data_IF_503545342303
#
_entry.id   IF_503545342303
#
_cell.length_a   1.000
_cell.length_b   1.000
_cell.length_c   1.000
_cell.angle_alpha   90.00
_cell.angle_beta   90.00
_cell.angle_gamma   90.00
#
_symmetry.space_group_name_H-M   'P 1'
#
loop_
_entity.id
_entity.type
_entity.pdbx_description
1 polymer ?
#
# COMPACT_ATOMS: atom_id res chain seq x y z
N UNK A 1 -17.71 -19.38 34.65
CA UNK A 1 -15.92 -18.57 33.89
C UNK A 1 -16.03 -19.61 32.61
N UNK A 2 -15.58 -18.85 31.71
CA UNK A 2 -15.20 -20.28 30.56
C UNK A 2 -13.79 -19.66 30.13
N UNK A 3 -12.73 -20.49 30.39
CA UNK A 3 -11.58 -20.65 30.03
C UNK A 3 -11.27 -20.63 28.22
N UNK A 4 -10.68 -19.87 27.59
CA UNK A 4 -10.66 -20.20 26.05
C UNK A 4 -9.04 -20.82 25.77
N UNK A 5 -9.15 -22.28 25.15
CA UNK A 5 -7.68 -22.85 24.93
C UNK A 5 -7.47 -22.23 23.68
N UNK A 6 -6.07 -21.98 23.55
CA UNK A 6 -5.79 -21.29 22.59
C UNK A 6 -4.45 -22.47 21.76
N UNK A 7 -4.77 -22.42 20.29
CA UNK A 7 -3.50 -23.70 19.83
C UNK A 7 -2.15 -22.83 20.04
N UNK A 8 -0.95 -23.33 20.53
CA UNK A 8 0.37 -22.54 19.71
C UNK A 8 0.71 -22.43 18.90
N UNK A 9 0.14 -22.99 17.97
CA UNK A 9 0.70 -23.44 16.81
C UNK A 9 -0.33 -22.92 15.70
N UNK A 10 -1.60 -22.89 15.63
CA UNK A 10 -2.78 -22.02 14.69
C UNK A 10 -3.27 -20.97 15.34
N UNK A 11 -2.98 -21.02 16.60
CA UNK A 11 -3.99 -19.80 17.25
C UNK A 11 -5.75 -20.50 17.13
N UNK A 12 -6.28 -21.56 16.78
CA UNK A 12 -7.31 -21.92 16.95
C UNK A 12 -7.96 -21.86 18.28
N UNK A 13 -9.10 -21.62 18.49
CA UNK A 13 -10.08 -21.11 19.34
C UNK A 13 -10.84 -21.96 20.09
N UNK A 14 -10.60 -22.77 21.34
CA UNK A 14 -12.06 -23.85 21.40
C UNK A 14 -12.28 -23.41 22.95
N UNK A 15 -13.77 -23.47 23.30
CA UNK A 15 -14.34 -23.64 24.59
C UNK A 15 -13.89 -24.68 25.85
N UNK A 16 -13.43 -26.00 24.80
CA UNK A 16 -13.37 -27.07 25.48
C UNK A 16 -11.95 -27.67 25.17
N UNK A 17 -10.71 -28.29 26.16
CA UNK A 17 -9.67 -28.63 25.59
C UNK A 17 -9.74 -30.33 24.91
N UNK A 18 -9.06 -29.94 23.80
CA UNK A 18 -8.95 -30.65 22.93
C UNK A 18 -7.38 -31.40 22.83
N UNK A 19 -7.39 -33.00 22.77
CA UNK A 19 -6.07 -33.71 22.65
C UNK A 19 -5.38 -32.91 21.51
N UNK A 20 -6.22 -32.97 19.71
CA UNK A 20 -5.79 -32.97 18.65
C UNK A 20 -6.55 -31.52 18.20
N UNK A 21 -5.75 -30.25 17.79
CA UNK A 21 -6.24 -29.02 17.31
C UNK A 21 -7.11 -29.41 15.74
N UNK A 22 -8.41 -29.09 15.72
CA UNK A 22 -8.82 -29.20 14.61
C UNK A 22 -8.14 -28.43 13.11
N UNK A 23 -7.61 -27.21 13.67
CA UNK A 23 -7.07 -26.65 13.11
C UNK A 23 -5.73 -26.81 12.17
N UNK A 24 -5.17 -27.44 13.13
CA UNK A 24 -3.52 -27.80 12.31
C UNK A 24 -3.24 -29.15 12.89
N UNK A 25 -3.81 -30.52 13.62
CA UNK A 25 -3.99 -31.51 13.88
C UNK A 25 -2.76 -31.98 14.94
N UNK A 26 -2.06 -30.87 15.40
CA UNK A 26 -0.76 -31.06 16.17
C UNK A 26 -1.71 -30.76 17.96
N UNK A 27 -1.43 -31.15 18.99
CA UNK A 27 -2.15 -31.61 20.33
C UNK A 27 -1.16 -30.62 21.21
N UNK A 28 -0.66 -29.87 21.01
CA UNK A 28 0.06 -28.67 21.79
C UNK A 28 -0.72 -27.29 21.97
N UNK A 29 -1.56 -27.65 23.26
CA UNK A 29 -2.55 -26.81 23.86
C UNK A 29 -1.54 -26.24 24.43
N UNK A 30 -0.88 -25.15 24.76
CA UNK A 30 -0.05 -24.37 26.23
C UNK A 30 -1.55 -23.69 27.01
N UNK A 31 -1.46 -24.15 28.23
CA UNK A 31 -2.41 -23.88 29.38
C UNK A 31 -1.43 -22.27 29.38
N UNK A 32 -1.79 -21.05 28.27
CA UNK A 32 -1.64 -19.73 28.83
C UNK A 32 -3.28 -19.77 29.45
N UNK A 33 -3.11 -19.59 30.84
CA UNK A 33 -4.51 -18.72 31.59
C UNK A 33 -4.17 -17.25 31.25
N UNK A 34 -4.64 -16.73 29.89
CA UNK A 34 -4.69 -15.33 29.82
C UNK A 34 -5.81 -15.36 30.17
N UNK A 35 -5.74 -14.51 31.31
CA UNK A 35 -6.61 -13.61 32.50
C UNK A 35 -6.55 -11.99 31.43
N UNK A 36 -6.90 -12.23 30.39
CA UNK A 36 -7.55 -10.60 29.95
C UNK A 36 -8.76 -10.68 29.39
N UNK A 37 -9.11 -9.82 30.08
CA UNK A 37 -10.42 -9.70 30.09
C UNK A 37 -10.92 -8.53 28.33
N UNK A 38 -11.06 -9.75 27.74
CA UNK A 38 -11.46 -9.74 26.25
C UNK A 38 -12.87 -9.59 26.22
N UNK A 39 -13.19 -7.81 26.51
CA UNK A 39 -14.51 -8.04 26.20
C UNK A 39 -15.40 -8.63 25.06
N UNK A 40 -16.54 -9.44 25.36
CA UNK A 40 -17.53 -10.12 24.43
C UNK A 40 -17.80 -9.01 22.99
N UNK A 41 -16.99 -8.05 22.61
CA UNK A 41 -17.71 -7.57 21.53
C UNK A 41 -16.94 -7.96 20.50
N UNK A 42 -16.17 -9.30 20.51
CA UNK A 42 -15.43 -9.92 19.33
C UNK A 42 -15.93 -11.27 18.70
N UNK A 43 -17.76 -11.77 19.77
CA UNK A 43 -17.56 -13.32 19.23
C UNK A 43 -18.92 -13.35 17.98
N UNK A 44 -18.82 -11.90 17.46
CA UNK A 44 -19.63 -12.17 16.04
C UNK A 44 -19.08 -11.75 14.87
N UNK A 45 -17.95 -13.22 14.85
CA UNK A 45 -17.36 -13.64 13.62
C UNK A 45 -18.47 -14.44 12.82
N UNK A 46 -18.94 -13.93 11.97
CA UNK A 46 -20.10 -14.55 11.03
C UNK A 46 -19.33 -15.70 10.51
N UNK A 47 -19.79 -17.05 9.84
CA UNK A 47 -19.44 -17.80 9.24
C UNK A 47 -18.72 -17.63 8.17
N UNK A 48 -17.58 -17.97 8.24
CA UNK A 48 -16.52 -17.59 7.54
C UNK A 48 -17.06 -18.20 5.79
N UNK A 49 -17.67 -16.91 5.43
CA UNK A 49 -17.99 -17.17 3.57
C UNK A 49 -16.32 -16.86 3.41
N UNK A 50 -15.92 -18.12 2.67
CA UNK A 50 -14.50 -18.30 2.30
C UNK A 50 -13.91 -17.39 1.33
N UNK A 51 -13.15 -16.43 2.11
CA UNK A 51 -12.60 -14.94 1.24
C UNK A 51 -11.46 -16.09 0.78
N UNK A 52 -11.58 -15.05 -0.60
CA UNK A 52 -10.66 -16.06 -1.34
C UNK A 52 -8.66 -15.78 -0.86
N UNK A 53 -8.11 -16.18 -0.64
CA UNK A 53 -6.78 -16.01 0.15
C UNK A 53 -5.82 -16.42 -1.06
N UNK A 54 -5.20 -15.38 -1.40
CA UNK A 54 -4.16 -15.19 -2.45
C UNK A 54 -3.06 -15.47 -2.00
N UNK A 55 -1.34 -16.72 -2.60
CA UNK A 55 -0.17 -16.75 -1.99
C UNK A 55 0.74 -15.59 -2.51
N UNK A 56 1.34 -15.29 -1.80
CA UNK A 56 2.13 -13.65 -2.87
C UNK A 56 3.49 -14.31 -3.70
N UNK A 57 3.74 -15.78 -3.65
CA UNK A 57 4.53 -16.07 -4.35
C UNK A 57 4.65 -17.06 -5.42
N UNK A 58 3.96 -17.75 -5.24
CA UNK A 58 3.20 -18.72 -6.18
C UNK A 58 1.76 -18.89 -6.91
N UNK A 59 1.25 -17.35 -6.44
CA UNK A 59 -0.15 -17.36 -6.93
C UNK A 59 -1.20 -18.01 -6.68
N UNK A 60 -0.88 -18.64 -5.94
CA UNK A 60 -1.86 -19.92 -5.34
C UNK A 60 -3.11 -19.36 -5.15
N UNK A 61 -4.81 -19.66 -5.77
CA UNK A 61 -5.79 -19.41 -4.75
C UNK A 61 -6.43 -20.23 -4.26
N UNK A 62 -6.79 -19.91 -3.22
CA UNK A 62 -7.80 -21.25 -2.19
C UNK A 62 -9.00 -20.12 -1.22
N UNK A 63 -10.03 -20.80 -1.47
CA UNK A 63 -11.13 -20.08 -0.37
C UNK A 63 -10.98 -20.56 0.64
N UNK A 64 -10.33 -21.90 1.09
CA UNK A 64 -9.98 -22.43 2.22
C UNK A 64 -9.21 -21.43 3.48
N UNK A 65 -9.40 -21.67 4.72
CA UNK A 65 -9.16 -21.02 5.72
C UNK A 65 -7.25 -21.82 6.25
N UNK A 66 -6.60 -21.45 4.80
CA UNK A 66 -5.31 -22.21 5.53
C UNK A 66 -4.44 -20.76 6.06
N UNK A 67 -3.41 -20.85 6.55
CA UNK A 67 -2.72 -20.00 7.39
C UNK A 67 -1.26 -19.96 6.55
N UNK A 68 -1.13 -20.78 5.24
CA UNK A 68 0.27 -21.52 4.72
C UNK A 68 0.24 -21.65 3.71
N UNK A 69 0.41 -21.86 2.62
CA UNK A 69 0.40 -21.89 0.88
C UNK A 69 0.69 -23.39 1.23
N UNK A 70 0.39 -24.52 0.75
CA UNK A 70 0.56 -25.76 0.33
C UNK A 70 1.54 -26.08 -0.68
N UNK A 71 2.36 -24.77 -1.37
CA UNK A 71 2.69 -25.09 -2.42
C UNK A 71 4.42 -24.70 -2.40
N UNK A 72 4.26 -23.39 -1.04
CA UNK A 72 5.45 -22.83 -0.87
C UNK A 72 5.86 -22.28 -0.10
N UNK A 73 4.76 -22.68 1.16
CA UNK A 73 5.26 -22.87 2.41
C UNK A 73 4.52 -21.76 3.28
N UNK A 74 4.63 -20.61 2.29
CA UNK A 74 4.50 -18.93 2.49
C UNK A 74 3.17 -18.27 3.12
N UNK A 75 2.71 -17.59 4.16
CA UNK A 75 1.80 -16.99 4.20
C UNK A 75 0.59 -16.35 3.58
N UNK A 76 -0.25 -16.75 3.77
CA UNK A 76 -1.39 -16.47 2.88
C UNK A 76 -1.89 -15.12 3.32
N UNK A 77 -2.32 -14.21 1.95
CA UNK A 77 -2.67 -13.26 2.36
C UNK A 77 -4.11 -12.80 2.50
N UNK A 78 -4.49 -11.81 2.85
CA UNK A 78 -6.49 -11.92 2.59
C UNK A 78 -6.56 -10.60 1.75
N UNK A 79 -7.68 -10.50 0.86
CA UNK A 79 -7.89 -9.63 -0.09
C UNK A 79 -7.70 -8.01 1.11
N UNK A 80 -8.49 -8.17 2.59
CA UNK A 80 -8.81 -7.03 2.93
C UNK A 80 -7.39 -6.24 3.44
N UNK A 81 -6.26 -6.74 2.98
CA UNK A 81 -4.84 -6.49 3.71
C UNK A 81 -4.52 -6.04 2.20
N UNK A 82 -4.63 -6.30 1.09
CA UNK A 82 -4.40 -5.70 -0.43
C UNK A 82 -4.85 -4.30 -0.50
N UNK A 83 -6.45 -4.59 0.07
CA UNK A 83 -6.73 -3.06 -0.47
C UNK A 83 -6.81 -2.23 1.03
N UNK A 84 -6.51 -2.82 1.78
CA UNK A 84 -6.19 -1.09 2.73
C UNK A 84 -4.48 -1.19 2.02
N UNK A 85 -3.97 -1.72 1.97
CA UNK A 85 -2.09 -0.87 0.74
C UNK A 85 -2.71 -0.18 -0.02
N UNK A 86 -3.48 -0.35 -0.41
CA UNK A 86 -4.26 0.02 -2.00
C UNK A 86 -4.56 1.59 -1.46
N UNK A 87 -5.34 1.87 -0.41
CA UNK A 87 -5.90 2.86 -0.05
C UNK A 87 -4.84 3.46 0.45
N UNK A 88 -4.23 3.06 1.29
CA UNK A 88 -3.08 3.99 1.61
C UNK A 88 -1.83 4.54 0.40
N UNK A 89 -1.74 3.79 -0.89
CA UNK A 89 -1.18 4.12 -1.97
C UNK A 89 -1.87 5.31 -2.22
N UNK A 90 -3.35 5.45 -2.73
CA UNK A 90 -3.62 6.29 -2.90
C UNK A 90 -4.06 7.60 -2.53
N UNK A 91 -3.69 7.42 -1.05
CA UNK A 91 -3.79 8.64 -0.01
C UNK A 91 -2.41 9.43 -0.16
N UNK A 92 -1.49 8.41 -0.31
CA UNK A 92 0.10 9.22 -0.31
C UNK A 92 0.11 9.53 -1.49
N UNK A 93 -0.18 8.93 -2.77
CA UNK A 93 0.15 9.14 -3.95
C UNK A 93 -0.79 10.53 -4.66
N UNK A 94 -1.92 10.61 -3.53
CA UNK A 94 -3.11 11.72 -3.86
C UNK A 94 -2.58 13.27 -3.35
N UNK A 95 -1.86 12.83 -1.61
CA UNK A 95 -1.45 14.10 -1.54
C UNK A 95 -0.02 14.53 -1.74
N UNK A 96 0.50 13.91 -2.40
CA UNK A 96 1.73 14.03 -3.03
C UNK A 96 1.47 14.94 -4.55
N UNK A 97 0.52 14.59 -5.08
CA UNK A 97 0.26 15.33 -6.06
C UNK A 97 -0.60 16.56 -6.28
N UNK A 98 -1.30 16.41 -5.12
CA UNK A 98 -2.11 17.70 -4.91
C UNK A 98 -1.31 18.89 -4.13
N UNK A 99 -0.39 18.43 -3.46
CA UNK A 99 0.46 19.51 -2.46
C UNK A 99 1.71 20.04 -4.10
N UNK A 100 1.99 19.09 -4.66
CA UNK A 100 3.11 19.67 -5.92
C UNK A 100 2.78 19.98 -7.24
N UNK A 101 1.06 20.24 -6.87
CA UNK A 101 0.61 20.94 -7.93
C UNK A 101 0.02 22.01 -7.41
N UNK A 102 -0.51 21.96 -6.65
CA UNK A 102 -0.90 23.06 -5.81
C UNK A 102 0.89 24.44 -5.55
N UNK A 103 1.89 24.18 -5.23
CA UNK A 103 2.69 24.38 -5.34
C UNK A 103 3.26 24.92 -6.76
N UNK A 104 3.36 24.00 -8.02
CA UNK A 104 3.44 24.42 -9.20
C UNK A 104 2.44 25.96 -9.62
N UNK A 105 1.30 25.82 -9.30
CA UNK A 105 0.18 26.71 -9.73
C UNK A 105 0.35 28.35 -9.00
N UNK A 106 0.99 28.01 -7.34
CA UNK A 106 1.73 29.35 -6.74
C UNK A 106 2.67 29.69 -7.35
N UNK A 107 3.92 28.68 -7.85
CA UNK A 107 5.02 29.41 -8.28
C UNK A 107 4.45 30.00 -9.32
N UNK A 108 3.52 29.63 -10.45
CA UNK A 108 3.18 29.96 -11.92
C UNK A 108 2.29 31.43 -11.75
N UNK A 109 1.58 31.23 -11.21
CA UNK A 109 1.15 32.49 -10.29
C UNK A 109 1.83 33.55 -9.84
N UNK A 110 2.84 33.24 -9.08
CA UNK A 110 3.88 34.67 -8.74
C UNK A 110 4.47 35.11 -10.64
N UNK A 111 4.75 33.96 -10.90
CA UNK A 111 5.83 34.53 -12.38
C UNK A 111 4.89 35.34 -13.27
N UNK A 112 3.60 35.25 -13.27
CA UNK A 112 2.53 35.49 -14.27
C UNK A 112 2.33 36.85 -13.80
N UNK A 113 2.95 37.92 -12.05
CA UNK A 113 2.59 38.90 -12.00
C UNK A 113 3.98 39.32 -12.04
N UNK A 114 5.05 38.44 -12.00
CA UNK A 114 6.07 39.09 -11.78
C UNK A 114 6.41 40.55 -13.24
N UNK A 115 5.78 40.22 -14.18
CA UNK A 115 6.04 41.16 -15.43
C UNK A 115 4.66 42.58 -15.35
N UNK A 116 4.31 42.58 -14.12
CA UNK A 116 3.56 43.70 -13.98
C UNK A 116 4.19 44.97 -12.49
N UNK A 117 5.17 45.47 -12.82
CA UNK A 117 5.99 45.90 -11.94
C UNK A 117 5.17 46.88 -10.91
N UNK A 118 5.65 46.85 -9.58
CA UNK A 118 4.98 47.35 -8.50
C UNK A 118 4.42 46.18 -7.51
N UNK A 119 4.38 45.51 -7.01
CA UNK A 119 4.75 44.20 -5.92
C UNK A 119 5.95 43.56 -5.48
N UNK A 120 6.24 44.33 -4.41
CA UNK A 120 7.53 43.94 -3.62
C UNK A 120 7.57 42.44 -2.99
N UNK A 121 7.31 41.59 -3.81
CA UNK A 121 7.35 40.01 -3.44
C UNK A 121 8.36 39.82 -4.62
N UNK A 122 9.57 39.38 -3.95
CA UNK A 122 10.77 38.14 -4.60
C UNK A 122 10.52 38.67 -5.90
N UNK A 123 11.47 39.07 -6.90
CA UNK A 123 11.44 39.15 -8.33
C UNK A 123 13.06 37.98 -8.15
N UNK A 124 11.63 36.59 -8.97
CA UNK A 124 12.48 36.02 -9.57
C UNK A 124 14.07 36.68 -10.59
N UNK A 125 15.09 35.98 -9.81
CA UNK A 125 16.48 36.67 -10.90
C UNK A 125 17.07 35.08 -11.35
N UNK A 126 16.20 33.92 -11.23
CA UNK A 126 16.59 33.21 -12.07
C UNK A 126 16.72 32.99 -13.44
N UNK A 127 17.69 32.02 -14.33
CA UNK A 127 17.05 32.00 -15.50
C UNK A 127 16.37 31.28 -16.29
N UNK A 128 16.05 31.33 -17.10
CA UNK A 128 14.60 30.32 -17.60
C UNK A 128 15.15 28.96 -17.78
N UNK A 129 16.63 28.86 -17.60
CA UNK A 129 17.21 27.22 -17.45
C UNK A 129 16.83 27.01 -15.96
N UNK A 130 17.22 27.49 -15.30
CA UNK A 130 16.45 26.75 -13.78
C UNK A 130 15.35 26.79 -13.59
N UNK A 131 14.37 27.60 -14.03
CA UNK A 131 12.90 27.54 -13.93
C UNK A 131 12.65 26.55 -14.67
N UNK A 132 12.90 25.74 -15.72
CA UNK A 132 12.97 24.46 -16.64
C UNK A 132 13.01 23.39 -15.66
N UNK A 133 14.31 23.71 -14.73
CA UNK A 133 14.81 22.24 -14.12
C UNK A 133 13.86 22.26 -12.63
N UNK A 134 13.49 23.18 -12.49
CA UNK A 134 12.25 23.24 -11.16
C UNK A 134 11.15 22.53 -11.74
N UNK A 135 10.32 22.98 -12.83
CA UNK A 135 9.68 22.69 -13.37
C UNK A 135 9.47 20.91 -13.74
N UNK A 136 10.69 20.70 -14.12
CA UNK A 136 11.04 19.44 -14.56
C UNK A 136 10.63 17.98 -13.48
N UNK A 137 11.54 18.89 -12.21
CA UNK A 137 11.65 17.75 -11.10
C UNK A 137 9.99 17.70 -10.32
N UNK A 138 9.22 19.36 -10.67
CA UNK A 138 7.97 18.98 -10.15
C UNK A 138 7.22 18.06 -10.77
N UNK A 139 7.62 18.45 -12.46
CA UNK A 139 6.23 16.91 -12.89
C UNK A 139 6.91 15.94 -13.42
N UNK A 140 7.87 15.73 -12.79
CA UNK A 140 8.29 13.96 -12.38
C UNK A 140 7.54 13.67 -10.97
N UNK A 141 7.66 14.39 -10.01
CA UNK A 141 6.87 14.15 -8.67
C UNK A 141 5.28 13.77 -8.59
N UNK A 142 5.01 14.70 -9.87
CA UNK A 142 3.38 14.91 -10.03
C UNK A 142 3.22 13.25 -10.60
N UNK A 143 4.17 13.14 -11.70
CA UNK A 143 3.28 11.52 -12.50
C UNK A 143 4.24 10.68 -11.56
N UNK A 144 4.58 10.32 -10.63
CA UNK A 144 5.17 9.72 -9.77
C UNK A 144 3.84 9.68 -9.15
N UNK A 145 3.53 10.41 -8.07
CA UNK A 145 2.28 10.49 -7.32
C UNK A 145 1.04 10.16 -8.13
N UNK A 146 0.75 10.57 -9.50
CA UNK A 146 -0.65 10.21 -10.93
C UNK A 146 -0.30 8.31 -10.75
N UNK A 147 0.53 8.12 -10.78
CA UNK A 147 1.16 6.52 -11.03
C UNK A 147 0.71 5.64 -9.29
N UNK A 148 1.40 6.30 -8.47
CA UNK A 148 0.98 5.48 -7.20
C UNK A 148 -0.71 5.69 -7.28
N UNK A 149 -1.44 6.62 -7.46
CA UNK A 149 -2.70 6.88 -7.31
C UNK A 149 -3.39 5.35 -8.62
N UNK A 150 -3.19 5.84 -9.48
CA UNK A 150 -3.64 4.42 -10.78
C UNK A 150 -3.22 2.96 -10.15
N UNK A 151 -2.02 2.85 -9.52
CA UNK A 151 -2.05 1.58 -8.76
C UNK A 151 -2.54 1.37 -7.67
N UNK A 152 -2.76 2.40 -7.20
CA UNK A 152 -3.58 2.08 -5.47
C UNK A 152 -5.27 2.11 -5.95
N UNK A 153 -6.08 2.40 -6.85
CA UNK A 153 -6.60 1.85 -7.36
C UNK A 153 -6.82 1.07 -7.95
N UNK A 154 -6.27 0.44 -8.62
CA UNK A 154 -6.00 -0.54 -9.52
C UNK A 154 -6.40 -1.98 -8.30
N UNK A 155 -4.93 -1.82 -7.46
CA UNK A 155 -5.29 -2.93 -5.85
C UNK A 155 -6.67 -2.64 -5.47
N UNK A 156 -7.23 -1.19 -5.11
CA UNK A 156 -8.53 -1.35 -4.79
C UNK A 156 -9.75 -2.62 -5.60
N UNK A 157 -9.99 -1.90 -6.66
CA UNK A 157 -10.66 -2.88 -7.47
C UNK A 157 -10.76 -4.46 -7.85
N UNK A 158 -9.59 -4.65 -7.65
CA UNK A 158 -9.17 -6.19 -8.57
C UNK A 158 -8.64 -6.70 -7.16
N UNK A 159 -8.39 -6.38 -6.33
CA UNK A 159 -8.23 -6.81 -4.59
C UNK A 159 -6.87 -7.96 -5.30
N UNK A 160 -6.34 -7.58 -6.13
CA UNK A 160 -5.22 -8.96 -6.67
C UNK A 160 -3.83 -8.22 -7.30
N UNK A 161 -2.42 -8.53 -6.47
CA UNK A 161 -1.23 -7.89 -7.22
C UNK A 161 -1.34 -8.46 -8.84
N UNK A 162 -1.34 -7.41 -9.73
CA UNK A 162 -1.02 -7.52 -11.09
C UNK A 162 0.51 -7.59 -11.21
N UNK A 163 1.29 -8.60 -11.43
CA UNK A 163 3.04 -8.70 -11.29
C UNK A 163 3.11 -7.59 -12.79
N UNK A 164 2.31 -7.78 -13.82
CA UNK A 164 2.70 -6.59 -14.68
C UNK A 164 2.50 -5.34 -14.98
N UNK A 165 1.56 -4.75 -13.67
CA UNK A 165 1.65 -3.34 -13.37
C UNK A 165 2.82 -2.83 -12.56
N UNK A 166 3.56 -3.88 -11.68
CA UNK A 166 4.53 -4.00 -11.12
C UNK A 166 5.75 -3.60 -11.71
N UNK A 167 6.17 -4.30 -13.17
CA UNK A 167 6.49 -4.25 -13.67
C UNK A 167 6.74 -3.01 -14.91
N UNK A 168 5.45 -2.55 -15.18
CA UNK A 168 5.43 -1.32 -15.88
C UNK A 168 5.97 -0.43 -15.09
N UNK A 169 5.45 -0.20 -13.69
CA UNK A 169 6.04 0.83 -13.21
C UNK A 169 7.14 1.47 -12.88
N UNK A 170 8.18 -0.24 -12.63
CA UNK A 170 9.19 -0.17 -12.29
C UNK A 170 10.41 0.55 -13.99
N UNK A 171 9.76 0.18 -15.21
CA UNK A 171 9.57 0.69 -16.01
C UNK A 171 10.23 1.77 -15.85
N UNK A 172 8.53 2.21 -15.90
CA UNK A 172 8.31 3.70 -15.93
C UNK A 172 9.44 4.92 -15.26
N UNK A 173 9.97 4.26 -14.05
CA UNK A 173 10.39 4.89 -13.38
C UNK A 173 11.77 5.19 -13.88
N UNK A 174 12.52 3.78 -13.47
CA UNK A 174 14.04 3.67 -14.84
C UNK A 174 14.09 4.63 -15.85
N UNK A 175 12.93 4.77 -16.94
CA UNK A 175 12.88 5.35 -17.76
C UNK A 175 12.86 7.05 -17.56
N UNK A 176 11.90 7.79 -16.68
CA UNK A 176 12.10 8.59 -15.96
C UNK A 176 13.34 9.11 -15.24
N UNK A 177 14.21 8.22 -14.54
CA UNK A 177 15.79 8.47 -14.23
C UNK A 177 16.69 8.81 -15.28
N UNK A 178 16.40 7.80 -16.53
CA UNK A 178 17.05 8.17 -17.94
C UNK A 178 17.04 9.19 -18.48
N UNK A 179 15.33 10.10 -18.81
CA UNK A 179 15.54 10.99 -18.97
C UNK A 179 16.05 12.46 -17.99
N UNK A 180 15.62 12.02 -17.15
CA UNK A 180 16.06 13.36 -16.17
C UNK A 180 17.82 13.96 -16.17
N UNK A 181 18.67 12.17 -16.30
CA UNK A 181 19.69 12.37 -16.59
C UNK A 181 20.43 13.09 -17.67
N UNK A 182 19.82 12.20 -18.83
CA UNK A 182 19.68 13.11 -20.04
C UNK A 182 19.03 14.66 -20.54
N UNK A 183 18.69 14.83 -19.32
CA UNK A 183 18.27 16.34 -19.26
C UNK A 183 19.33 17.07 -18.49
N UNK A 184 19.92 16.39 -17.77
CA UNK A 184 21.06 17.19 -16.94
C UNK A 184 22.27 17.31 -17.61
N UNK A 185 22.31 16.02 -18.55
CA UNK A 185 23.72 16.42 -19.17
C UNK A 185 23.49 17.26 -20.74
N UNK A 186 22.75 17.24 -21.28
CA UNK A 186 22.13 18.29 -22.19
C UNK A 186 21.82 19.96 -21.95
N UNK A 187 21.73 19.99 -20.72
CA UNK A 187 21.43 21.50 -20.07
C UNK A 187 22.76 22.24 -19.52
#
# INVERSE_FOLDING_TARGET
MNSVYVCSNCRYRSPFYLADCPGCGQGTFSDAAIYEGVSASSAAAAPATGEDRTCYKCDFETNQILAECPRCGKRLRTAGEIISLGWALVIIGGSLTGLMGAITIGVTYIISQAGKSGSGFGEFKGGTKELALIYGIFGLALSFGIIAIVAGVYQIMFGKRNKKLVRVMLVIVVVLLVLAELVQIFL
#
